data_IF_289978035512
#
_entry.id   IF_289978035512
#
_cell.length_a   1.000
_cell.length_b   1.000
_cell.length_c   1.000
_cell.angle_alpha   90.00
_cell.angle_beta   90.00
_cell.angle_gamma   90.00
#
_symmetry.space_group_name_H-M   'P 1'
#
loop_
_entity.id
_entity.type
_entity.pdbx_description
1 polymer ?
#
# COMPACT_ATOMS: atom_id res chain seq x y z
N UNK A 1 -19.68 1.92 -0.92
CA UNK A 1 -19.39 3.04 -0.44
C UNK A 1 -18.30 3.56 1.04
N UNK A 2 -17.25 3.20 1.02
CA UNK A 2 -16.28 3.24 1.83
C UNK A 2 -16.79 4.48 2.99
N UNK A 3 -16.62 4.65 4.25
CA UNK A 3 -17.10 5.76 5.00
C UNK A 3 -15.83 6.93 4.78
N UNK A 4 -14.58 6.79 4.08
CA UNK A 4 -13.49 7.24 3.96
C UNK A 4 -13.11 8.22 2.11
N UNK A 5 -14.62 7.51 1.46
CA UNK A 5 -14.33 8.48 0.01
C UNK A 5 -14.50 10.10 0.30
N UNK A 6 -14.75 10.57 1.41
CA UNK A 6 -15.06 11.88 1.46
C UNK A 6 -13.70 12.59 2.40
N UNK A 7 -13.42 11.87 2.71
CA UNK A 7 -12.15 12.53 3.66
C UNK A 7 -10.98 11.99 3.52
N UNK A 8 -10.94 11.46 2.12
CA UNK A 8 -9.21 11.30 1.60
C UNK A 8 -9.90 11.87 0.08
N UNK A 9 -10.70 11.97 -0.38
CA UNK A 9 -10.96 12.39 -1.64
C UNK A 9 -10.94 11.49 -2.74
N UNK A 10 -11.38 10.13 -2.38
CA UNK A 10 -11.31 9.08 -3.25
C UNK A 10 -12.61 8.72 -3.75
N UNK A 11 -13.02 8.86 -5.03
CA UNK A 11 -14.70 8.20 -5.57
C UNK A 11 -14.55 6.79 -5.87
N UNK A 12 -15.40 6.03 -5.20
CA UNK A 12 -15.50 4.70 -5.63
C UNK A 12 -16.16 4.56 -7.00
N UNK A 13 -15.65 3.95 -7.62
CA UNK A 13 -16.42 3.61 -8.87
C UNK A 13 -16.25 1.77 -8.89
N UNK A 14 -16.64 0.99 -10.23
CA UNK A 14 -16.43 -0.15 -10.94
C UNK A 14 -14.80 -0.92 -10.46
N UNK A 15 -13.93 0.50 -11.57
CA UNK A 15 -12.72 0.14 -11.60
C UNK A 15 -11.82 0.35 -10.58
N UNK A 16 -12.33 1.24 -9.75
CA UNK A 16 -11.47 1.19 -8.39
C UNK A 16 -11.94 -0.40 -7.48
N UNK A 17 -13.07 -0.45 -7.43
CA UNK A 17 -13.26 -1.78 -7.15
C UNK A 17 -12.61 -3.06 -7.71
N UNK A 18 -12.67 -3.10 -8.78
CA UNK A 18 -11.81 -4.22 -9.45
C UNK A 18 -10.27 -3.87 -9.57
N UNK A 19 -9.88 -2.90 -9.26
CA UNK A 19 -8.41 -2.58 -9.04
C UNK A 19 -8.12 -3.03 -7.13
N UNK A 20 -9.35 -2.69 -6.04
CA UNK A 20 -9.26 -3.17 -5.18
C UNK A 20 -9.34 -4.93 -4.99
N UNK A 21 -9.95 -4.91 -5.77
CA UNK A 21 -10.20 -6.98 -5.72
C UNK A 21 -8.65 -7.84 -6.34
N UNK A 22 -7.76 -6.99 -7.34
CA UNK A 22 -6.59 -7.71 -7.94
C UNK A 22 -5.41 -7.22 -7.35
N UNK A 23 -5.38 -6.39 -6.14
CA UNK A 23 -4.43 -6.00 -5.50
C UNK A 23 -4.11 -6.67 -4.03
N UNK A 24 -2.94 -7.36 -3.65
CA UNK A 24 -2.61 -7.56 -2.61
C UNK A 24 -2.16 -6.16 -1.72
N UNK A 25 -3.18 -5.82 -0.27
CA UNK A 25 -2.54 -5.04 0.44
C UNK A 25 -1.76 -5.40 1.75
N UNK A 26 -0.16 -4.99 1.82
CA UNK A 26 0.13 -5.05 3.18
C UNK A 26 0.66 -3.72 4.14
N UNK A 27 0.87 -3.78 5.20
CA UNK A 27 1.69 -2.72 5.86
C UNK A 27 2.65 -3.03 6.65
N UNK A 28 3.83 -2.00 7.34
CA UNK A 28 4.17 -2.54 8.37
C UNK A 28 4.21 -2.18 9.66
N UNK A 29 3.58 -2.70 10.56
CA UNK A 29 2.82 -2.32 12.16
C UNK A 29 4.14 -3.13 13.06
N UNK A 30 4.40 -2.55 14.01
CA UNK A 30 5.15 -2.96 14.84
C UNK A 30 6.14 -3.93 14.51
N UNK A 31 7.15 -3.63 14.02
CA UNK A 31 8.12 -4.04 13.50
C UNK A 31 8.05 -4.97 12.61
N UNK A 32 6.77 -5.52 12.03
CA UNK A 32 6.68 -6.53 10.76
C UNK A 32 5.50 -6.55 10.20
N UNK A 33 5.69 -7.39 8.70
CA UNK A 33 4.61 -7.01 7.45
C UNK A 33 3.45 -7.70 7.66
N UNK A 34 2.57 -6.77 7.64
CA UNK A 34 0.88 -7.66 7.95
C UNK A 34 0.60 -7.64 6.34
N UNK A 35 -0.27 -8.38 6.42
CA UNK A 35 -0.73 -8.59 4.85
C UNK A 35 -2.44 -8.45 5.02
N UNK A 36 -2.95 -8.05 4.48
CA UNK A 36 -4.60 -7.58 4.19
C UNK A 36 -5.21 -9.49 3.78
N UNK A 37 -6.27 -9.77 4.25
CA UNK A 37 -7.16 -10.29 3.68
C UNK A 37 -7.24 -10.70 1.98
N UNK A 38 -7.35 -11.58 0.97
CA UNK A 38 -7.27 -11.71 0.05
C UNK A 38 -8.50 -11.59 -0.66
N UNK A 39 -8.76 -10.75 -1.87
CA UNK A 39 -10.00 -10.24 -2.54
C UNK A 39 -10.97 -9.37 -1.53
N UNK A 40 -10.34 -8.20 -0.77
CA UNK A 40 -11.20 -7.32 0.04
C UNK A 40 -11.22 -5.98 -1.16
N UNK A 41 -12.41 -5.90 -1.43
CA UNK A 41 -13.13 -4.55 -2.26
C UNK A 41 -12.48 -3.33 -1.07
N UNK A 42 -12.18 -3.34 0.23
CA UNK A 42 -11.82 -1.89 1.30
C UNK A 42 -10.69 -1.41 1.00
N UNK A 43 -10.38 0.06 1.50
CA UNK A 43 -9.23 0.32 1.51
C UNK A 43 -7.59 -0.22 2.73
N UNK A 44 -6.76 0.38 2.51
CA UNK A 44 -6.31 0.38 3.82
C UNK A 44 -6.70 1.17 5.04
N UNK A 45 -7.23 2.31 5.05
CA UNK A 45 -8.12 2.76 6.11
C UNK A 45 -9.19 1.87 7.08
N UNK A 46 -10.31 1.59 5.84
CA UNK A 46 -11.15 0.35 6.72
C UNK A 46 -10.32 -0.53 7.00
N UNK A 47 -9.35 -1.59 6.36
CA UNK A 47 -8.44 -2.12 6.99
C UNK A 47 -8.44 -2.18 8.32
N UNK A 48 -7.39 -1.16 8.58
CA UNK A 48 -6.72 -0.68 9.74
C UNK A 48 -7.94 -0.58 11.43
N UNK A 49 -8.70 -0.04 10.79
CA UNK A 49 -10.26 0.39 11.19
C UNK A 49 -10.87 -0.74 12.30
N UNK A 50 -11.20 -2.11 10.95
CA UNK A 50 -11.40 -3.26 11.26
C UNK A 50 -10.66 -4.37 11.85
N UNK A 51 -8.93 -3.63 12.48
CA UNK A 51 -8.41 -4.78 13.00
C UNK A 51 -8.03 -3.58 14.11
N UNK A 52 -8.96 -2.79 14.36
CA UNK A 52 -8.84 -2.12 15.78
C UNK A 52 -7.96 -0.81 16.07
N UNK A 53 -6.44 -0.92 14.77
CA UNK A 53 -5.32 0.13 15.23
C UNK A 53 -5.87 1.21 14.86
N UNK A 54 -6.67 2.07 14.69
CA UNK A 54 -7.43 3.05 14.17
C UNK A 54 -8.63 3.59 14.28
N UNK A 55 -8.97 4.52 14.24
CA UNK A 55 -10.13 5.18 14.42
C UNK A 55 -10.52 6.45 13.52
N UNK A 56 -11.86 6.64 13.32
CA UNK A 56 -11.89 7.75 12.05
C UNK A 56 -11.56 9.11 12.92
N UNK A 57 -11.56 9.29 14.00
CA UNK A 57 -11.57 10.61 15.39
C UNK A 57 -9.87 10.18 15.16
N UNK A 58 -9.04 9.02 15.26
CA UNK A 58 -7.64 8.86 15.08
C UNK A 58 -6.83 8.06 14.76
N UNK A 59 -6.62 8.72 13.13
CA UNK A 59 -5.95 8.23 11.61
C UNK A 59 -4.68 8.90 11.45
N UNK A 60 -3.86 8.65 12.73
CA UNK A 60 -2.44 9.02 12.58
C UNK A 60 -1.80 8.01 12.45
N UNK A 61 -2.15 6.50 11.64
CA UNK A 61 -1.55 5.38 11.94
C UNK A 61 -1.05 5.66 10.03
N UNK A 62 -2.27 6.25 9.54
CA UNK A 62 -2.22 6.70 8.06
C UNK A 62 -0.96 7.56 7.29
N UNK A 63 -0.43 8.29 8.43
CA UNK A 63 0.32 9.31 8.21
C UNK A 63 2.01 8.09 8.60
N UNK A 64 1.97 7.52 9.55
CA UNK A 64 3.16 6.73 10.36
C UNK A 64 3.92 5.82 9.95
N UNK A 65 3.28 4.62 9.31
CA UNK A 65 3.34 3.64 9.06
C UNK A 65 3.84 3.45 7.27
N UNK A 66 4.92 2.60 6.70
CA UNK A 66 4.50 2.61 5.45
C UNK A 66 3.72 1.69 5.13
N UNK A 67 3.17 1.72 4.20
CA UNK A 67 2.39 0.64 3.22
C UNK A 67 2.26 0.44 1.82
N UNK A 68 1.26 -0.42 1.24
CA UNK A 68 1.26 -0.54 0.21
C UNK A 68 0.57 -1.66 -0.67
N UNK A 69 0.77 -1.92 -1.52
CA UNK A 69 0.09 -3.35 -2.50
C UNK A 69 1.07 -3.85 -3.65
N UNK A 70 0.71 -5.10 -3.69
CA UNK A 70 1.16 -5.86 -4.90
C UNK A 70 0.25 -5.37 -5.99
N UNK A 71 0.80 -5.32 -7.35
CA UNK A 71 -0.32 -5.02 -8.34
C UNK A 71 -0.51 -6.02 -9.32
N UNK A 72 -1.78 -5.70 -10.01
CA UNK A 72 -1.84 -7.20 -11.22
C UNK A 72 -0.76 -7.76 -11.61
N UNK A 73 0.42 -7.03 -11.72
CA UNK A 73 1.96 -7.26 -12.70
C UNK A 73 2.81 -8.18 -11.73
N UNK A 74 2.36 -7.88 -10.32
CA UNK A 74 3.58 -8.64 -9.18
C UNK A 74 4.49 -7.45 -8.29
N UNK A 75 4.21 -5.99 -8.89
CA UNK A 75 5.29 -5.56 -8.62
C UNK A 75 5.18 -4.93 -7.23
N UNK A 76 6.05 -4.48 -6.65
CA UNK A 76 5.61 -3.59 -4.84
C UNK A 76 5.47 -2.05 -5.52
N UNK A 77 4.36 -1.81 -4.92
CA UNK A 77 4.55 -0.21 -4.29
C UNK A 77 4.45 0.15 -3.03
N UNK A 78 5.06 0.92 -2.61
CA UNK A 78 4.88 1.36 -1.36
C UNK A 78 4.92 2.87 -0.62
N UNK A 79 4.65 3.40 0.05
CA UNK A 79 4.25 4.39 0.53
C UNK A 79 3.86 5.08 1.96
N UNK A 80 3.66 6.26 2.20
CA UNK A 80 3.06 6.68 3.50
C UNK A 80 2.39 7.76 3.39
N UNK A 81 1.14 8.24 4.09
CA UNK A 81 0.35 9.32 4.42
C UNK A 81 -0.83 9.62 3.65
N UNK A 82 -1.21 10.08 3.36
CA UNK A 82 -2.12 10.69 2.92
C UNK A 82 -2.22 10.98 1.35
N UNK A 83 -1.16 11.60 1.18
CA UNK A 83 -0.39 12.09 -0.23
C UNK A 83 0.04 10.93 -0.41
N UNK A 84 0.38 9.76 -0.24
CA UNK A 84 1.00 8.40 -1.17
C UNK A 84 2.62 8.80 -1.25
N UNK A 85 3.27 9.22 -0.29
CA UNK A 85 4.29 10.22 -0.44
C UNK A 85 5.61 8.93 -0.20
N UNK A 86 6.84 9.45 -0.32
CA UNK A 86 7.83 8.58 0.07
C UNK A 86 9.03 9.29 0.83
N UNK A 87 9.48 8.76 1.60
CA UNK A 87 10.34 9.05 2.07
C UNK A 87 12.01 8.68 3.06
N UNK A 88 12.71 8.80 3.44
CA UNK A 88 14.38 8.17 3.76
C UNK A 88 13.88 7.45 4.79
N UNK A 89 12.86 7.44 5.88
CA UNK A 89 12.79 6.60 7.17
C UNK A 89 11.87 5.95 6.68
N UNK A 90 10.65 5.94 5.63
CA UNK A 90 9.85 5.05 4.92
C UNK A 90 10.37 4.09 4.19
N UNK A 91 11.73 4.79 3.47
CA UNK A 91 12.20 3.82 2.52
C UNK A 91 13.37 2.55 3.18
N UNK A 92 13.83 3.15 4.39
CA UNK A 92 14.51 2.04 5.73
C UNK A 92 13.51 1.70 6.17
N UNK A 93 12.28 1.53 6.67
CA UNK A 93 11.40 0.82 7.39
C UNK A 93 11.25 -0.39 6.47
N UNK A 94 11.09 -0.25 5.09
CA UNK A 94 10.37 -1.07 4.04
C UNK A 94 11.39 -1.90 3.39
N UNK A 95 12.72 -1.36 3.10
CA UNK A 95 13.93 -2.12 3.05
C UNK A 95 14.18 -3.31 4.06
N UNK A 96 14.55 -3.14 5.23
CA UNK A 96 14.63 -3.55 6.29
C UNK A 96 13.50 -5.00 5.73
N UNK A 97 12.11 -4.73 5.94
CA UNK A 97 11.23 -5.90 5.84
C UNK A 97 11.11 -6.22 4.35
N UNK A 98 11.12 -6.20 3.28
CA UNK A 98 11.37 -6.55 2.20
C UNK A 98 11.77 -8.14 2.21
N UNK A 99 12.48 -8.84 2.65
CA UNK A 99 12.25 -10.25 2.71
C UNK A 99 11.42 -11.02 3.29
N UNK A 100 10.58 -10.16 4.49
CA UNK A 100 9.63 -10.40 5.15
C UNK A 100 8.41 -10.50 4.36
N UNK A 101 8.24 -9.35 3.44
CA UNK A 101 7.25 -9.29 2.50
C UNK A 101 7.35 -10.58 1.61
N UNK A 102 8.48 -10.59 0.84
CA UNK A 102 8.47 -11.24 0.04
C UNK A 102 8.53 -12.95 -0.10
N UNK A 103 9.32 -13.48 1.43
CA UNK A 103 8.94 -14.95 1.91
C UNK A 103 7.42 -14.89 2.20
N UNK A 104 6.18 -14.01 2.51
CA UNK A 104 4.82 -13.76 3.43
C UNK A 104 4.24 -14.37 1.82
N UNK A 105 4.45 -13.78 0.53
CA UNK A 105 3.76 -13.35 -0.35
C UNK A 105 3.99 -14.70 -1.83
N UNK A 106 5.47 -15.22 -1.15
CA UNK A 106 5.67 -16.01 -2.32
C UNK A 106 6.67 -15.12 -3.56
N UNK A 107 6.54 -13.95 -3.69
CA UNK A 107 6.87 -12.92 -4.57
C UNK A 107 8.20 -13.07 -5.98
N UNK A 108 7.81 -13.30 -7.09
CA UNK A 108 8.78 -13.31 -7.64
C UNK A 108 9.68 -11.89 -7.65
N UNK A 109 11.41 -13.00 -6.98
CA UNK A 109 12.64 -11.56 -7.19
C UNK A 109 12.84 -10.79 -8.36
N UNK A 110 12.23 -11.44 -9.34
CA UNK A 110 12.35 -10.46 -10.73
C UNK A 110 11.62 -9.59 -10.48
N UNK A 111 10.44 -9.30 -10.00
CA UNK A 111 10.01 -8.10 -10.02
C UNK A 111 9.98 -6.63 -9.54
N UNK A 112 9.41 -5.48 -10.27
CA UNK A 112 9.79 -4.26 -10.00
C UNK A 112 9.47 -3.85 -8.35
N UNK A 113 10.38 -2.85 -7.80
CA UNK A 113 9.62 -1.80 -6.26
C UNK A 113 10.12 -0.84 -6.95
N UNK A 114 8.28 -0.21 -6.43
CA UNK A 114 7.87 1.57 -6.88
C UNK A 114 7.97 2.22 -5.19
N UNK A 115 8.31 3.37 -5.00
CA UNK A 115 7.84 4.21 -4.08
C UNK A 115 7.31 5.53 -4.26
N UNK A 116 6.17 5.60 -3.30
CA UNK A 116 5.12 6.91 -3.94
C UNK A 116 4.45 6.71 -4.84
N UNK A 117 3.32 7.56 -4.87
CA UNK A 117 2.25 8.31 -6.10
C UNK A 117 2.27 8.99 -6.32
N UNK A 118 1.93 9.45 -8.04
CA UNK A 118 1.77 10.78 -8.06
C UNK A 118 0.43 11.26 -8.23
N UNK A 119 -0.51 11.34 -7.46
CA UNK A 119 -1.80 11.92 -7.83
C UNK A 119 -1.97 12.66 -8.73
N UNK A 120 -2.87 12.13 -9.80
CA UNK A 120 -3.48 12.40 -11.34
C UNK A 120 -5.18 12.05 -10.79
N UNK A 121 -5.51 12.16 -11.53
CA UNK A 121 -7.17 11.94 -12.05
C UNK A 121 -7.76 10.89 -10.93
N UNK A 122 -8.70 11.40 -10.08
CA UNK A 122 -9.54 10.07 -9.57
C UNK A 122 -10.04 8.88 -11.03
N UNK A 123 -10.03 7.94 -10.29
CA UNK A 123 -9.95 6.83 -11.05
C UNK A 123 -9.11 6.50 -11.49
N UNK A 124 -7.88 6.91 -11.87
CA UNK A 124 -6.65 6.25 -13.06
C UNK A 124 -5.82 5.94 -12.12
N UNK A 125 -4.78 4.95 -12.65
CA UNK A 125 -3.41 4.34 -11.79
C UNK A 125 -2.76 5.34 -12.01
N UNK A 126 -2.20 5.96 -10.80
CA UNK A 126 -1.14 6.77 -10.47
C UNK A 126 -0.28 6.19 -10.75
N UNK A 127 1.24 7.00 -11.68
CA UNK A 127 2.42 6.85 -11.95
C UNK A 127 3.27 6.76 -10.21
N UNK A 128 4.13 5.89 -9.82
CA UNK A 128 5.36 6.06 -8.81
C UNK A 128 5.80 6.76 -9.13
N UNK A 129 6.24 7.85 -7.88
CA UNK A 129 7.84 8.69 -7.94
C UNK A 129 8.54 8.27 -8.16
N UNK A 130 9.26 6.75 -7.52
CA UNK A 130 10.29 6.29 -7.70
C UNK A 130 10.25 4.94 -8.08
N UNK A 131 11.51 4.59 -8.75
CA UNK A 131 11.59 3.01 -9.09
C UNK A 131 12.89 2.86 -8.00
N UNK A 132 13.00 1.76 -7.64
CA UNK A 132 14.16 1.24 -6.86
C UNK A 132 14.51 -0.21 -7.53
N UNK A 133 14.63 -0.72 -9.08
CA UNK A 133 14.94 -1.66 -9.53
C UNK A 133 14.07 -3.23 -9.42
N UNK A 134 14.71 -4.27 -9.54
CA UNK A 134 13.92 -5.53 -8.92
C UNK A 134 14.03 -5.65 -7.35
N UNK A 135 13.23 -6.77 -7.33
CA UNK A 135 13.42 -6.74 -5.59
C UNK A 135 14.67 -7.96 -5.31
N UNK A 136 15.56 -8.60 -6.43
CA UNK A 136 16.58 -8.96 -6.26
C UNK A 136 17.89 -8.26 -6.09
N UNK A 137 17.59 -7.03 -6.18
CA UNK A 137 18.59 -6.43 -6.20
C UNK A 137 18.52 -5.31 -5.15
N UNK A 138 17.34 -5.66 -4.40
CA UNK A 138 17.49 -4.93 -2.96
C UNK A 138 17.59 -6.06 -2.15
N UNK A 139 17.86 -7.37 -2.27
CA UNK A 139 17.24 -8.16 -1.24
C UNK A 139 18.81 -8.93 -0.16
#
# INVERSE_FOLDING_TARGET
MSKYEDKYNIKEDKKLTDFHLNRRMFCIYNDKVEIAPVDVSYSHADWFEKEGWMTKDDDKLMDLIPRGIINDQEDIIFYVGNEFAINKDIELLFFKHLKELVNKLDLDTSKQIFGGLTRGEPNTIWPPTKSYGTIADNL
#
